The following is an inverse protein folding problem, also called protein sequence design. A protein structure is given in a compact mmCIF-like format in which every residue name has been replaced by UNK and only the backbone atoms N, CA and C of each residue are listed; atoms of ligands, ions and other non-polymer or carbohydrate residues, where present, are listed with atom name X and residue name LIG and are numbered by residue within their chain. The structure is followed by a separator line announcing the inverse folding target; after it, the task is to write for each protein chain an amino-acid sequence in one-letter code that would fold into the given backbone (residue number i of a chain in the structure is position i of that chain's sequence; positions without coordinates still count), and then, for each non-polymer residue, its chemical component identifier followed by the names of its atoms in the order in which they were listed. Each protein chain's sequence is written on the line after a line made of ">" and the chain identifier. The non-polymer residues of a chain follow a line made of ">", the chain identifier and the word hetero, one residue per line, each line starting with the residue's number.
data_IF_379312393345
#
_entry.id   IF_379312393345
#
_cell.length_a   1.000
_cell.length_b   1.000
_cell.length_c   1.000
_cell.angle_alpha   90.00
_cell.angle_beta   90.00
_cell.angle_gamma   90.00
#
_symmetry.space_group_name_H-M   'P 1'
#
loop_
_entity.id
_entity.type
_entity.pdbx_description
1 polymer ?
#
# COMPACT_ATOMS: atom_id res chain seq x y z
N UNK A 1 50.49 -10.50 -14.67
CA UNK A 1 49.04 -10.25 -14.95
C UNK A 1 48.24 -11.72 -14.99
N UNK A 2 47.68 -12.10 -13.95
CA UNK A 2 46.31 -11.99 -13.46
C UNK A 2 45.79 -11.96 -12.00
N UNK A 3 45.36 -10.85 -11.42
CA UNK A 3 45.07 -10.49 -10.21
C UNK A 3 44.40 -11.10 -9.24
N UNK A 4 44.39 -12.29 -8.88
CA UNK A 4 43.66 -12.72 -7.46
C UNK A 4 42.74 -11.75 -7.19
N UNK A 5 43.34 -10.90 -6.76
CA UNK A 5 42.46 -9.68 -5.90
C UNK A 5 41.05 -9.54 -6.80
N UNK A 6 40.85 -9.17 -8.09
CA UNK A 6 40.13 -8.91 -8.87
C UNK A 6 39.05 -10.41 -8.57
N UNK A 7 39.30 -11.50 -8.70
CA UNK A 7 38.30 -12.40 -8.46
C UNK A 7 37.34 -12.33 -7.26
N UNK A 8 38.34 -12.45 -6.43
CA UNK A 8 37.45 -12.18 -5.35
C UNK A 8 36.68 -11.04 -4.98
N UNK A 9 37.03 -10.03 -5.55
CA UNK A 9 36.13 -8.35 -5.72
C UNK A 9 35.01 -8.78 -6.70
N UNK A 10 34.91 -9.71 -7.91
CA UNK A 10 33.92 -9.99 -8.41
C UNK A 10 33.06 -10.86 -7.91
N UNK A 11 33.29 -12.01 -7.07
CA UNK A 11 32.80 -13.00 -6.70
C UNK A 11 32.03 -12.51 -5.70
N UNK A 12 32.52 -11.42 -4.98
CA UNK A 12 31.58 -10.80 -3.52
C UNK A 12 30.48 -9.62 -3.77
N UNK A 13 30.71 -9.48 -5.33
CA UNK A 13 30.02 -8.47 -6.33
C UNK A 13 28.53 -9.40 -6.55
N UNK A 14 29.01 -11.06 -7.06
CA UNK A 14 28.01 -11.48 -7.73
C UNK A 14 27.58 -11.79 -7.28
N UNK A 15 28.43 -12.53 -5.55
CA UNK A 15 26.84 -12.82 -4.45
C UNK A 15 26.16 -11.60 -4.05
N UNK A 16 26.60 -10.64 -3.40
CA UNK A 16 25.70 -9.77 -3.04
C UNK A 16 24.43 -9.13 -4.00
N UNK A 17 24.73 -9.54 -5.31
CA UNK A 17 23.83 -9.15 -6.46
C UNK A 17 22.56 -10.70 -6.60
N UNK A 18 23.26 -11.66 -6.25
CA UNK A 18 22.09 -12.65 -6.54
C UNK A 18 21.49 -12.84 -5.33
N UNK A 19 21.89 -12.29 -3.45
CA UNK A 19 21.02 -12.19 -2.58
C UNK A 19 20.15 -11.06 -2.79
N UNK A 20 20.66 -9.74 -3.30
CA UNK A 20 19.35 -9.17 -3.62
C UNK A 20 17.92 -9.73 -4.56
N UNK A 21 18.28 -10.29 -5.75
CA UNK A 21 17.13 -10.96 -5.89
C UNK A 21 16.32 -12.40 -5.18
N UNK A 22 17.11 -12.78 -4.71
CA UNK A 22 16.36 -13.69 -3.61
C UNK A 22 15.68 -13.07 -2.46
N UNK A 23 16.11 -11.64 -2.20
CA UNK A 23 15.03 -11.01 -1.23
C UNK A 23 14.30 -10.54 -2.29
N UNK A 24 14.08 -10.32 -3.17
CA UNK A 24 13.21 -9.96 -3.65
C UNK A 24 11.49 -10.12 -4.16
N UNK A 25 11.85 -11.83 -3.27
CA UNK A 25 10.58 -12.64 -3.78
C UNK A 25 9.18 -12.11 -3.37
N UNK A 26 9.02 -11.06 -3.22
CA UNK A 26 7.22 -10.99 -3.08
C UNK A 26 6.74 -11.62 -4.09
N UNK A 27 6.18 -13.02 -3.27
CA UNK A 27 5.02 -13.78 -3.88
C UNK A 27 3.81 -12.29 -4.65
N UNK A 28 4.00 -12.67 -6.18
CA UNK A 28 3.24 -12.08 -6.60
C UNK A 28 1.59 -12.65 -6.59
N UNK A 29 1.04 -11.86 -5.75
CA UNK A 29 -0.31 -12.58 -5.02
C UNK A 29 -1.11 -12.00 -5.96
N UNK A 30 -2.11 -12.55 -6.91
CA UNK A 30 -2.92 -12.29 -7.78
C UNK A 30 -3.76 -11.20 -6.68
N UNK A 31 -3.86 -9.95 -7.33
CA UNK A 31 -4.76 -8.75 -6.92
C UNK A 31 -6.47 -9.57 -7.24
N UNK A 32 -6.96 -9.57 -5.27
CA UNK A 32 -8.18 -10.79 -5.40
C UNK A 32 -8.80 -9.41 -5.33
N UNK A 33 -10.29 -9.42 -6.09
CA UNK A 33 -11.39 -8.60 -6.04
C UNK A 33 -12.14 -8.46 -4.65
N UNK A 34 -11.87 -6.94 -4.44
CA UNK A 34 -12.36 -6.19 -3.49
C UNK A 34 -13.49 -7.08 -2.61
N UNK A 35 -14.65 -7.59 -3.43
CA UNK A 35 -15.98 -8.21 -2.73
C UNK A 35 -15.66 -9.40 -2.05
N UNK A 36 -14.38 -10.12 -3.12
CA UNK A 36 -14.27 -11.24 -2.64
C UNK A 36 -13.06 -10.98 -1.15
N UNK A 37 -12.31 -10.10 -0.82
CA UNK A 37 -11.65 -9.69 0.47
C UNK A 37 -12.16 -8.98 1.47
N UNK A 38 -13.40 -9.12 1.35
CA UNK A 38 -13.87 -8.88 2.91
C UNK A 38 -13.72 -7.53 3.04
N UNK A 39 -13.58 -6.53 3.00
CA UNK A 39 -13.28 -5.17 3.40
C UNK A 39 -14.11 -4.21 4.26
N UNK A 40 -13.46 -3.99 5.70
CA UNK A 40 -13.96 -3.25 7.01
C UNK A 40 -13.68 -1.76 6.62
N UNK A 41 -14.84 -0.91 7.02
CA UNK A 41 -14.20 0.73 6.87
C UNK A 41 -14.63 1.18 8.05
N UNK A 42 -13.41 1.91 8.91
CA UNK A 42 -13.63 2.76 10.07
C UNK A 42 -13.07 4.01 10.39
N UNK A 43 -14.18 4.81 10.56
CA UNK A 43 -13.95 6.39 10.60
C UNK A 43 -12.76 6.69 12.12
N UNK A 44 -11.91 7.39 11.77
CA UNK A 44 -11.18 7.78 12.54
C UNK A 44 -11.05 9.74 13.03
N UNK A 45 -11.29 9.68 13.93
CA UNK A 45 -11.89 10.96 14.52
C UNK A 45 -12.97 11.45 13.95
N UNK A 46 -13.91 11.56 12.80
CA UNK A 46 -14.41 11.90 12.32
C UNK A 46 -13.34 13.44 11.04
N UNK A 47 -11.79 12.87 11.06
CA UNK A 47 -10.88 13.13 10.39
C UNK A 47 -10.47 12.61 9.00
N UNK A 48 -10.75 10.92 9.38
CA UNK A 48 -9.74 10.50 8.60
C UNK A 48 -10.94 8.67 8.38
N UNK A 49 -10.70 7.80 7.11
CA UNK A 49 -10.90 6.53 6.78
C UNK A 49 -9.83 5.45 6.78
N UNK A 50 -10.26 4.62 6.89
CA UNK A 50 -9.60 3.48 7.26
C UNK A 50 -9.75 2.19 6.73
N UNK A 51 -9.56 1.70 5.52
CA UNK A 51 -9.82 0.07 4.78
C UNK A 51 -9.14 -0.62 5.57
N UNK A 52 -9.65 -2.15 5.82
CA UNK A 52 -8.74 -3.44 6.02
C UNK A 52 -10.13 -4.50 5.82
N UNK A 53 -9.30 -5.48 4.62
CA UNK A 53 -9.54 -6.44 4.35
C UNK A 53 -8.54 -7.75 4.71
N UNK A 54 -9.76 -8.94 4.84
CA UNK A 54 -9.75 -10.10 5.64
C UNK A 54 -8.10 -10.75 4.57
N UNK A 55 -8.34 -10.15 3.52
CA UNK A 55 -7.64 -10.57 2.35
C UNK A 55 -6.48 -9.95 1.62
N UNK A 56 -5.61 -10.23 1.02
CA UNK A 56 -4.68 -9.31 0.71
C UNK A 56 -4.76 -8.86 -1.00
N UNK A 57 -5.65 -7.56 -1.10
CA UNK A 57 -5.86 -7.02 -2.24
C UNK A 57 -5.72 -5.66 -2.58
N UNK A 58 -4.80 -5.14 -3.95
CA UNK A 58 -4.75 -4.35 -4.04
C UNK A 58 -6.34 -2.94 -4.08
N UNK A 59 -5.98 -2.06 -3.26
CA UNK A 59 -7.45 -1.13 -3.03
C UNK A 59 -7.50 -0.07 -2.92
N UNK A 60 -8.21 1.20 -2.92
CA UNK A 60 -7.76 2.36 -2.21
C UNK A 60 -9.41 2.51 -1.52
N UNK A 61 -8.80 3.34 -0.69
CA UNK A 61 -9.65 4.20 0.46
C UNK A 61 -10.07 5.49 -0.56
N UNK A 62 -11.64 5.19 -0.59
CA UNK A 62 -12.12 6.68 -1.21
C UNK A 62 -12.52 7.30 0.53
N UNK A 63 -12.25 8.62 0.49
CA UNK A 63 -13.05 9.80 1.85
C UNK A 63 -13.38 10.76 1.05
N UNK A 64 -15.02 10.82 0.99
CA UNK A 64 -15.55 11.86 0.69
C UNK A 64 -15.55 13.28 1.69
N UNK A 65 -14.60 14.02 1.69
CA UNK A 65 -14.74 15.54 2.56
C UNK A 65 -15.10 16.78 2.28
N UNK A 66 -15.68 17.57 3.55
CA UNK A 66 -16.31 18.41 3.19
C UNK A 66 -15.06 19.66 3.68
N UNK A 67 -14.36 20.56 2.50
CA UNK A 67 -14.17 21.92 3.10
C UNK A 67 -14.85 22.63 2.53
N UNK A 68 -15.46 23.74 3.10
CA UNK A 68 -16.81 24.65 3.17
C UNK A 68 -15.99 25.37 1.88
N UNK A 69 -16.84 25.33 0.54
CA UNK A 69 -18.21 25.34 0.60
C UNK A 69 -18.46 24.33 -0.67
N UNK A 70 -17.37 23.37 -0.59
CA UNK A 70 -16.94 22.26 -1.59
C UNK A 70 -17.16 21.01 -1.25
N UNK A 71 -17.34 19.59 -1.48
CA UNK A 71 -16.97 18.64 -1.41
C UNK A 71 -15.93 18.16 -2.35
N UNK A 72 -14.85 17.05 -1.57
CA UNK A 72 -13.73 16.96 -2.47
C UNK A 72 -13.21 15.78 -1.63
N UNK A 73 -12.83 14.54 -2.90
CA UNK A 73 -12.35 13.32 -3.10
C UNK A 73 -11.11 13.09 -2.40
N UNK A 74 -10.43 12.47 -1.14
CA UNK A 74 -9.07 11.91 -1.52
C UNK A 74 -9.22 10.21 -1.51
N UNK A 75 -8.80 9.79 -2.50
CA UNK A 75 -8.07 8.53 -2.84
C UNK A 75 -6.93 8.27 -2.34
N UNK A 76 -6.55 7.08 -1.84
CA UNK A 76 -5.10 6.38 -1.48
C UNK A 76 -5.44 5.21 -1.38
N UNK A 77 -4.17 4.44 -2.04
CA UNK A 77 -4.01 3.17 -2.23
C UNK A 77 -3.05 2.44 -0.70
N UNK A 78 -3.36 1.24 -0.35
CA UNK A 78 -2.88 0.26 0.58
C UNK A 78 -1.42 0.63 0.71
N UNK A 79 -0.23 1.10 1.43
CA UNK A 79 1.11 0.75 1.24
C UNK A 79 1.46 -0.67 1.20
N UNK A 80 2.74 -1.28 0.11
CA UNK A 80 2.59 -2.37 -0.04
C UNK A 80 3.39 -3.28 1.18
N UNK A 81 3.96 -2.38 2.12
CA UNK A 81 4.56 -2.89 3.47
C UNK A 81 4.08 -3.15 4.36
N UNK A 82 2.71 -3.23 4.01
CA UNK A 82 1.70 -3.66 4.85
C UNK A 82 0.58 -4.88 4.35
N UNK A 83 0.94 -5.23 3.09
CA UNK A 83 0.36 -6.60 2.76
C UNK A 83 -0.68 -6.37 1.85
N UNK A 84 -0.69 -4.83 1.26
CA UNK A 84 -2.39 -4.34 0.82
C UNK A 84 -3.56 -4.42 1.26
N UNK A 85 -3.32 -4.98 2.10
CA UNK A 85 -5.03 -5.67 3.02
C UNK A 85 -5.50 -4.03 3.62
N UNK A 86 -4.39 -2.95 3.94
CA UNK A 86 -4.68 -1.71 4.68
C UNK A 86 -4.45 -0.64 3.82
N UNK A 87 -5.47 0.14 3.52
CA UNK A 87 -5.69 1.51 3.01
C UNK A 87 -6.00 2.66 3.72
N UNK A 88 -5.69 3.96 4.04
CA UNK A 88 -6.05 5.09 4.99
C UNK A 88 -5.89 6.15 4.34
N UNK A 89 -6.76 7.17 4.27
CA UNK A 89 -6.52 8.63 3.75
C UNK A 89 -7.48 9.27 5.18
N UNK A 90 -7.17 10.90 4.90
CA UNK A 90 -7.46 11.82 5.64
C UNK A 90 -7.54 13.18 5.57
N UNK A 91 -8.90 13.17 5.92
CA UNK A 91 -9.50 14.73 5.72
C UNK A 91 -8.45 15.97 6.25
N UNK A 92 -8.72 17.11 6.04
CA UNK A 92 -7.48 17.88 6.37
C UNK A 92 -7.81 19.14 7.14
N UNK A 93 -9.24 18.51 8.10
CA UNK A 93 -9.75 19.51 9.04
C UNK A 93 -10.82 18.21 9.66
N UNK A 94 -11.35 18.49 11.16
CA UNK A 94 -11.72 17.81 12.36
C UNK A 94 -12.98 18.38 11.37
N UNK A 95 -14.19 17.15 12.05
CA UNK A 95 -15.44 16.73 11.15
C UNK A 95 -15.80 16.82 9.80
N UNK A 96 -14.91 17.36 8.82
CA UNK A 96 -14.75 17.04 7.61
C UNK A 96 -15.16 15.82 6.78
N UNK A 97 -15.54 14.51 7.46
CA UNK A 97 -15.11 13.68 6.91
C UNK A 97 -16.89 13.16 6.54
N UNK A 98 -17.29 13.04 5.43
CA UNK A 98 -18.61 12.68 5.14
C UNK A 98 -18.54 11.10 4.59
N UNK A 99 -17.95 10.30 4.55
CA UNK A 99 -17.84 9.33 3.54
C UNK A 99 -16.93 8.62 3.20
N UNK A 100 -16.79 7.23 3.65
CA UNK A 100 -15.89 6.44 3.58
C UNK A 100 -16.45 5.38 2.47
N UNK A 101 -15.13 4.63 1.49
CA UNK A 101 -16.12 3.87 0.50
C UNK A 101 -14.36 2.85 -0.02
N UNK A 102 -14.53 1.81 -0.05
CA UNK A 102 -13.35 1.45 -0.91
C UNK A 102 -13.77 1.00 -2.28
N UNK A 103 -13.28 1.19 -2.89
CA UNK A 103 -12.60 1.59 -4.40
C UNK A 103 -11.73 0.51 -5.19
N UNK A 104 -12.05 -0.19 -5.95
CA UNK A 104 -11.08 -1.02 -6.45
C UNK A 104 -10.77 -0.43 -8.10
N UNK A 105 -9.08 -0.33 -8.47
CA UNK A 105 -8.53 0.39 -8.84
C UNK A 105 -7.83 -1.09 -10.34
#
# INVERSE_FOLDING_TARGET
>A
MFSAKRFAAGAVVVAATAASVLAGGGVAQADVPVWQANCHLYNVFNTGGMANCELPTWHQVKLTCVAWPVPFVYWKYGPAQYGQNQSWASCDSFNALVQIEVVQA
#
